data_IF_650575162248
#
_entry.id   IF_650575162248
#
_cell.length_a   1.000
_cell.length_b   1.000
_cell.length_c   1.000
_cell.angle_alpha   90.00
_cell.angle_beta   90.00
_cell.angle_gamma   90.00
#
_symmetry.space_group_name_H-M   'P 1'
#
loop_
_entity.id
_entity.type
_entity.pdbx_description
1 polymer ?
#
# COMPACT_ATOMS: atom_id res chain seq x y z
N UNK A 1 -6.63 11.93 -1.19
CA UNK A 1 -6.80 11.13 0.33
C UNK A 1 -6.89 9.25 0.03
N UNK A 2 -5.86 8.81 1.28
CA UNK A 2 -5.31 7.38 0.59
C UNK A 2 -5.99 7.38 2.39
N UNK A 3 -6.74 5.91 2.44
CA UNK A 3 -7.22 5.36 3.71
C UNK A 3 -6.30 4.18 3.93
N UNK A 4 -5.93 3.66 5.02
CA UNK A 4 -4.72 2.49 5.57
C UNK A 4 -5.35 1.96 6.35
N UNK A 5 -4.82 0.26 6.12
CA UNK A 5 -5.95 -0.66 7.20
C UNK A 5 -4.83 -1.61 7.58
N UNK A 6 -4.55 -2.52 8.50
CA UNK A 6 -4.02 -3.35 9.00
C UNK A 6 -5.19 -4.46 9.40
N UNK A 7 -5.35 -5.53 8.78
CA UNK A 7 -5.69 -7.26 9.66
C UNK A 7 -5.35 -8.22 9.82
N UNK A 8 -4.98 -8.73 10.45
CA UNK A 8 -4.68 -9.91 11.13
C UNK A 8 -5.41 -11.09 10.17
N UNK A 9 -4.42 -11.68 9.61
CA UNK A 9 -4.84 -13.18 8.90
C UNK A 9 -5.07 -14.41 9.56
N UNK A 10 -6.13 -14.95 9.47
CA UNK A 10 -6.63 -16.64 10.36
C UNK A 10 -5.92 -17.72 9.28
N UNK A 11 -5.37 -17.68 8.88
CA UNK A 11 -4.95 -18.89 8.22
C UNK A 11 -3.70 -19.21 8.59
N UNK A 12 -2.95 -20.60 7.68
CA UNK A 12 -1.92 -21.41 8.00
C UNK A 12 -0.60 -20.06 8.02
N UNK A 13 -0.53 -18.91 6.98
CA UNK A 13 0.39 -18.00 7.28
C UNK A 13 -0.20 -16.94 8.36
N UNK A 14 0.87 -16.76 9.33
CA UNK A 14 0.48 -15.70 10.66
C UNK A 14 0.94 -14.91 10.27
N UNK A 15 0.50 -13.34 10.30
CA UNK A 15 0.88 -12.32 10.11
C UNK A 15 -0.52 -11.13 9.70
N UNK A 16 -0.09 -10.26 9.31
CA UNK A 16 -0.62 -9.16 9.66
C UNK A 16 -0.80 -8.57 7.67
N UNK A 17 -1.89 -8.40 7.52
CA UNK A 17 -2.35 -7.80 5.86
C UNK A 17 -2.38 -6.36 6.00
N UNK A 18 -1.21 -5.33 5.13
CA UNK A 18 -1.45 -4.37 5.32
C UNK A 18 -2.18 -3.73 3.79
N UNK A 19 -2.85 -3.06 3.75
CA UNK A 19 -3.54 -2.14 2.77
C UNK A 19 -3.52 -1.31 2.51
N UNK A 20 -3.19 -0.09 1.47
CA UNK A 20 -3.41 1.07 0.77
C UNK A 20 -4.65 1.00 0.02
N UNK A 21 -5.48 1.97 0.23
CA UNK A 21 -6.52 2.94 -0.92
C UNK A 21 -7.15 4.31 -1.18
N UNK A 22 -7.07 4.77 -2.34
CA UNK A 22 -7.27 5.72 -2.96
C UNK A 22 -8.21 5.97 -3.47
N UNK A 23 -8.83 6.92 -3.09
CA UNK A 23 -10.41 7.00 -4.20
C UNK A 23 -10.06 8.11 -5.86
N UNK A 24 -10.42 7.78 -6.39
CA UNK A 24 -9.87 8.23 -7.87
C UNK A 24 -10.80 9.61 -8.14
N UNK A 25 -10.65 10.57 -9.23
CA UNK A 25 -11.75 11.76 -9.26
C UNK A 25 -12.90 11.68 -9.56
N UNK A 26 -13.41 10.18 -9.62
CA UNK A 26 -14.95 9.79 -9.69
C UNK A 26 -15.52 8.78 -8.50
N UNK A 27 -14.70 9.69 -6.98
CA UNK A 27 -14.99 8.71 -6.02
C UNK A 27 -14.90 7.00 -5.68
N UNK A 28 -14.22 6.90 -6.51
CA UNK A 28 -14.60 4.99 -7.14
C UNK A 28 -13.10 4.82 -6.01
N UNK A 29 -13.57 3.71 -5.04
CA UNK A 29 -12.13 3.32 -3.80
C UNK A 29 -11.18 2.29 -5.19
N UNK A 30 -9.90 2.53 -5.34
CA UNK A 30 -9.09 1.31 -5.45
C UNK A 30 -7.78 1.16 -4.45
N UNK A 31 -7.34 -0.26 -4.56
CA UNK A 31 -6.29 -0.59 -4.06
C UNK A 31 -5.36 0.15 -4.92
N UNK A 32 -4.65 0.66 -3.95
CA UNK A 32 -2.76 0.82 -4.17
C UNK A 32 -1.77 0.48 -4.15
N UNK A 33 -2.00 -0.36 -2.91
CA UNK A 33 -1.00 -1.54 -2.66
C UNK A 33 -1.19 -2.52 -1.37
N UNK A 34 -0.58 -3.67 -1.20
CA UNK A 34 -0.89 -4.13 -0.25
C UNK A 34 0.48 -4.88 0.19
N UNK A 35 0.42 -5.71 1.78
CA UNK A 35 1.85 -6.27 1.71
C UNK A 35 1.16 -7.48 2.94
N UNK A 36 1.92 -8.28 3.53
CA UNK A 36 2.10 -9.25 4.45
C UNK A 36 3.21 -9.24 5.01
N UNK A 37 2.84 -8.74 6.63
CA UNK A 37 3.85 -8.22 7.61
C UNK A 37 4.07 -9.40 8.82
N UNK A 38 4.94 -9.48 9.37
CA UNK A 38 5.18 -10.39 10.77
C UNK A 38 4.27 -9.86 11.88
N UNK A 39 4.35 -8.38 12.07
CA UNK A 39 3.53 -7.98 12.87
C UNK A 39 3.16 -6.12 12.53
N UNK A 40 2.30 -5.54 13.14
CA UNK A 40 1.73 -4.57 13.33
C UNK A 40 2.71 -3.43 14.37
N UNK A 41 3.63 -3.08 13.39
CA UNK A 41 4.74 -2.29 13.98
C UNK A 41 5.11 -1.39 13.62
N UNK A 42 5.87 0.01 14.16
CA UNK A 42 6.40 1.17 13.53
C UNK A 42 7.47 0.68 12.14
N UNK A 43 8.24 -0.51 12.31
CA UNK A 43 8.82 -0.90 11.11
C UNK A 43 8.55 -1.28 9.91
N UNK A 44 7.38 -2.02 10.36
CA UNK A 44 6.48 -2.50 9.07
C UNK A 44 5.43 -1.48 8.69
N UNK A 45 5.52 -0.68 9.11
CA UNK A 45 4.54 0.55 8.53
C UNK A 45 5.37 1.46 7.67
N UNK A 46 6.45 1.58 8.36
CA UNK A 46 7.64 2.92 7.78
C UNK A 46 7.82 1.54 6.72
N UNK A 47 8.40 0.32 6.35
CA UNK A 47 8.76 -0.22 5.15
C UNK A 47 7.85 -0.36 3.90
N UNK A 48 6.35 0.05 4.36
CA UNK A 48 4.71 -0.39 4.22
C UNK A 48 5.00 1.38 2.90
N UNK A 49 4.72 2.10 4.06
CA UNK A 49 5.23 3.61 2.95
C UNK A 49 6.04 3.62 2.21
N UNK A 50 7.36 3.23 2.58
CA UNK A 50 8.56 3.68 1.85
C UNK A 50 8.45 2.71 0.40
N UNK A 51 7.98 1.73 0.50
CA UNK A 51 7.68 0.96 -0.78
C UNK A 51 6.78 1.49 -1.29
N UNK A 52 5.63 1.92 -0.78
CA UNK A 52 4.62 2.66 -1.65
C UNK A 52 4.87 3.82 -2.74
N UNK A 53 5.39 4.54 -1.56
CA UNK A 53 5.56 5.70 -2.34
C UNK A 53 6.44 5.36 -3.57
N UNK A 54 8.16 4.52 -3.23
CA UNK A 54 8.71 4.40 -4.10
C UNK A 54 8.30 4.40 -5.98
N UNK A 55 7.36 2.98 -5.51
CA UNK A 55 6.64 2.75 -6.76
C UNK A 55 5.18 3.47 -7.50
N UNK A 56 4.72 4.14 -6.45
CA UNK A 56 3.89 5.41 -7.40
C UNK A 56 4.52 6.25 -8.09
N UNK A 57 6.38 6.70 -7.32
CA UNK A 57 7.36 7.67 -8.02
C UNK A 57 7.62 7.10 -9.25
N UNK A 58 8.10 5.78 -9.46
CA UNK A 58 8.55 5.22 -10.57
C UNK A 58 7.26 5.13 -11.54
N UNK A 59 6.20 4.83 -11.70
CA UNK A 59 4.87 4.91 -11.95
C UNK A 59 5.10 6.40 -12.38
N UNK A 60 4.59 7.24 -11.53
CA UNK A 60 5.02 8.94 -11.81
C UNK A 60 6.06 9.48 -13.06
N UNK A 61 7.40 8.61 -12.65
CA UNK A 61 8.69 9.10 -13.88
C UNK A 61 8.44 8.00 -14.75
N UNK A 62 8.08 7.10 -15.23
CA UNK A 62 7.49 6.26 -16.67
C UNK A 62 6.23 7.26 -17.37
N UNK A 63 5.30 7.96 -16.49
CA UNK A 63 4.41 8.58 -17.25
C UNK A 63 5.28 9.50 -17.53
N UNK A 64 6.12 10.49 -16.95
CA UNK A 64 6.73 11.61 -17.80
C UNK A 64 7.77 11.40 -18.77
N UNK A 65 8.31 10.31 -19.41
CA UNK A 65 8.85 10.04 -20.58
C UNK A 65 8.16 9.71 -21.19
N UNK A 66 7.25 9.11 -21.27
CA UNK A 66 5.91 9.02 -22.28
C UNK A 66 5.13 10.32 -22.95
N UNK A 67 5.40 11.74 -22.63
CA UNK A 67 4.80 12.35 -22.92
C UNK A 67 5.35 13.05 -24.18
#
# INVERSE_FOLDING_TARGET
>A
MLCVDATFMKSRFQGILLAASAYNAEDKLYHVAFAIVDNENYESWLWFFTNTRNSLCYACVIWSHFG
#
